data_IF_664956375426
#
_entry.id   IF_664956375426
#
_cell.length_a   1.000
_cell.length_b   1.000
_cell.length_c   1.000
_cell.angle_alpha   90.00
_cell.angle_beta   90.00
_cell.angle_gamma   90.00
#
_symmetry.space_group_name_H-M   'P 1'
#
loop_
_entity.id
_entity.type
_entity.pdbx_description
1 polymer ?
#
# COMPACT_ATOMS: atom_id res chain seq x y z
N UNK A 1 -7.80 1.51 18.95
CA UNK A 1 -6.68 2.42 18.50
C UNK A 1 -5.69 2.02 18.29
N UNK A 2 -5.01 1.82 16.92
CA UNK A 2 -3.81 0.81 16.94
C UNK A 2 -2.30 1.48 17.37
N UNK A 3 -1.47 0.87 17.44
CA UNK A 3 -0.26 1.60 18.04
C UNK A 3 0.89 1.06 16.84
N UNK A 4 1.77 1.62 16.87
CA UNK A 4 2.85 1.16 15.14
C UNK A 4 3.33 -0.46 16.46
N UNK A 5 3.70 -0.31 17.19
CA UNK A 5 4.12 -1.60 17.67
C UNK A 5 3.41 -2.82 17.70
N UNK A 6 2.04 -2.64 17.51
CA UNK A 6 0.85 -3.83 17.14
C UNK A 6 0.92 -3.88 15.84
N UNK A 7 1.09 -3.13 15.08
CA UNK A 7 0.88 -3.05 13.56
C UNK A 7 2.90 -3.18 12.55
N UNK A 8 3.85 -3.27 13.20
CA UNK A 8 4.77 -2.79 12.01
C UNK A 8 5.34 -4.31 11.98
N UNK A 9 4.98 -4.97 12.35
CA UNK A 9 5.74 -6.69 12.17
C UNK A 9 4.71 -7.79 11.49
N UNK A 10 3.09 -6.73 11.45
CA UNK A 10 2.08 -7.15 11.04
C UNK A 10 1.81 -8.19 9.48
N UNK A 11 2.36 -7.50 8.66
CA UNK A 11 2.27 -7.67 7.04
C UNK A 11 3.38 -8.04 6.47
N UNK A 12 3.38 -8.78 5.26
CA UNK A 12 4.19 -9.04 4.50
C UNK A 12 5.09 -8.05 3.55
N UNK A 13 4.06 -7.50 3.37
CA UNK A 13 4.29 -6.46 1.78
C UNK A 13 4.35 -4.88 2.10
N UNK A 14 4.36 -4.72 3.85
CA UNK A 14 4.75 -3.37 3.84
C UNK A 14 5.31 -3.67 5.48
N UNK A 15 6.43 -2.59 5.08
CA UNK A 15 7.25 -1.89 5.96
C UNK A 15 7.17 -0.06 6.50
N UNK A 16 6.86 -0.45 8.21
CA UNK A 16 6.97 1.13 8.51
C UNK A 16 8.03 1.44 9.38
N UNK A 17 8.15 2.61 9.08
CA UNK A 17 9.42 3.63 9.86
C UNK A 17 8.91 4.81 10.60
N UNK A 18 8.39 4.97 11.65
CA UNK A 18 8.00 6.26 12.18
C UNK A 18 8.83 7.46 12.78
N UNK A 19 9.42 8.66 12.54
CA UNK A 19 10.10 9.40 13.29
C UNK A 19 8.88 10.73 13.49
N UNK A 20 9.94 11.33 14.53
CA UNK A 20 8.03 12.97 14.73
C UNK A 20 7.16 12.69 14.35
N UNK A 21 6.33 11.54 14.35
CA UNK A 21 4.97 11.49 13.66
C UNK A 21 4.79 11.48 12.62
N UNK A 22 6.10 11.36 11.54
CA UNK A 22 6.18 10.84 10.42
C UNK A 22 5.76 9.64 10.11
N UNK A 23 4.98 8.67 9.46
CA UNK A 23 4.91 7.11 9.13
C UNK A 23 4.93 7.29 7.53
N UNK A 24 6.64 6.57 7.42
CA UNK A 24 7.27 6.03 6.16
C UNK A 24 6.41 4.69 5.99
N UNK A 25 5.58 4.66 4.81
CA UNK A 25 5.41 3.02 4.32
C UNK A 25 5.74 3.03 3.07
N UNK A 26 6.42 1.94 3.49
CA UNK A 26 7.03 0.93 2.15
C UNK A 26 6.47 -0.31 1.40
N UNK A 27 5.93 -0.01 0.22
CA UNK A 27 5.92 -1.48 -0.45
C UNK A 27 7.00 -2.07 -0.77
N UNK A 28 6.40 -3.48 -0.05
CA UNK A 28 7.64 -3.97 -0.82
C UNK A 28 7.58 -6.10 -1.10
N UNK A 29 8.37 -6.84 -1.84
CA UNK A 29 8.47 -7.99 -2.00
C UNK A 29 9.84 -8.43 -1.58
N UNK A 30 10.00 -8.80 -0.27
CA UNK A 30 11.50 -9.31 0.16
C UNK A 30 12.34 -7.91 -0.20
N UNK A 31 13.44 -8.42 -0.44
CA UNK A 31 13.79 -6.79 -0.78
C UNK A 31 13.93 -6.05 -1.61
N UNK A 32 12.97 -6.34 -2.47
CA UNK A 32 12.36 -5.66 -4.36
C UNK A 32 11.74 -4.86 -3.89
N UNK A 33 11.20 -4.37 -4.99
CA UNK A 33 10.03 -3.53 -5.68
C UNK A 33 8.69 -4.46 -5.24
N UNK A 34 7.76 -3.93 -5.05
CA UNK A 34 6.53 -5.02 -4.50
C UNK A 34 5.63 -5.70 -5.85
N UNK A 35 5.80 -6.95 -5.77
CA UNK A 35 5.11 -7.52 -6.78
C UNK A 35 3.42 -8.18 -6.02
N UNK A 36 2.81 -7.44 -6.94
CA UNK A 36 1.28 -7.43 -6.74
C UNK A 36 0.64 -8.70 -6.83
N UNK A 37 0.29 -9.23 -5.65
CA UNK A 37 -0.08 -10.65 -5.63
C UNK A 37 -1.21 -10.87 -4.73
N UNK A 38 -1.67 -11.90 -4.26
CA UNK A 38 -2.98 -12.08 -2.96
C UNK A 38 -2.40 -11.88 -1.63
N UNK A 39 -1.26 -11.45 -1.15
CA UNK A 39 -0.61 -10.97 0.03
C UNK A 39 -1.24 -9.58 -0.07
N UNK A 40 -0.41 -8.86 -0.87
CA UNK A 40 -0.78 -7.06 -0.66
C UNK A 40 -2.10 -6.85 -0.99
N UNK A 41 -2.64 -7.60 -1.49
CA UNK A 41 -4.28 -7.16 -2.12
C UNK A 41 -5.09 -7.64 -0.99
N UNK A 42 -4.70 -8.82 -0.18
CA UNK A 42 -5.51 -8.90 1.75
C UNK A 42 -4.71 -7.97 2.41
N UNK A 43 -3.62 -7.65 2.66
CA UNK A 43 -2.93 -6.76 3.76
C UNK A 43 -3.05 -5.33 3.51
N UNK A 44 -3.56 -4.58 2.52
CA UNK A 44 -3.07 -3.23 1.97
C UNK A 44 -4.32 -2.66 2.94
N UNK A 45 -5.18 -3.25 2.80
CA UNK A 45 -6.81 -2.50 3.34
C UNK A 45 -6.70 -2.99 4.93
N UNK A 46 -6.05 -4.11 5.95
CA UNK A 46 -6.20 -3.82 7.08
C UNK A 46 -5.18 -2.56 7.44
N UNK A 47 -3.92 -2.33 6.53
CA UNK A 47 -2.85 -2.00 6.99
C UNK A 47 -2.80 -0.40 7.31
N UNK A 48 -3.86 -0.08 5.67
CA UNK A 48 -4.65 1.46 5.87
C UNK A 48 -5.55 1.70 6.97
N UNK A 49 -6.03 0.48 7.45
CA UNK A 49 -7.49 0.99 8.87
C UNK A 49 -6.42 1.21 9.83
N UNK A 50 -5.04 -0.12 10.24
CA UNK A 50 -4.53 0.26 11.33
C UNK A 50 -3.88 1.94 11.35
N UNK A 51 -3.19 2.08 10.32
CA UNK A 51 -2.75 3.29 9.92
C UNK A 51 -3.38 4.23 10.68
N UNK A 52 -4.39 4.38 9.79
CA UNK A 52 -5.62 5.49 10.03
C UNK A 52 -6.22 5.71 12.03
N UNK A 53 -6.23 4.43 12.42
CA UNK A 53 -7.18 4.74 14.02
C UNK A 53 -5.57 4.60 14.95
N UNK A 54 -3.92 5.11 14.43
CA UNK A 54 -3.07 5.30 14.95
C UNK A 54 -2.94 6.86 15.45
N UNK A 55 -3.56 7.39 16.88
CA UNK A 55 -3.15 8.69 17.05
C UNK A 55 -1.64 9.37 16.70
N UNK A 56 -0.88 8.57 16.70
CA UNK A 56 0.81 8.77 16.73
C UNK A 56 1.24 9.33 15.60
N UNK A 57 0.41 8.91 14.64
CA UNK A 57 0.67 9.28 13.36
C UNK A 57 -0.14 10.81 12.36
N UNK A 58 1.22 11.94 12.24
CA UNK A 58 0.34 13.41 12.11
C UNK A 58 0.96 13.41 10.38
N UNK A 59 1.59 12.63 9.75
CA UNK A 59 1.80 12.22 8.56
C UNK A 59 1.80 11.37 8.24
N UNK A 60 1.63 10.95 6.34
CA UNK A 60 1.85 9.58 6.38
C UNK A 60 2.24 9.64 4.48
N UNK A 61 3.46 8.74 4.64
CA UNK A 61 4.57 8.65 3.17
C UNK A 61 4.31 7.30 2.61
N UNK A 62 3.74 7.03 1.59
CA UNK A 62 3.45 5.76 0.74
C UNK A 62 4.65 5.75 0.09
N UNK A 63 5.16 5.09 -0.27
CA UNK A 63 6.63 4.95 -1.15
C UNK A 63 6.70 3.44 -1.80
N UNK A 64 7.39 2.93 -2.62
CA UNK A 64 7.89 1.43 -3.13
C UNK A 64 9.32 1.41 -2.63
N UNK A 65 9.74 0.15 -2.67
CA UNK A 65 11.05 -0.14 -2.32
C UNK A 65 11.32 -0.57 -3.71
N UNK A 66 13.34 -0.28 -4.34
CA UNK A 66 14.19 -0.48 -5.11
C UNK A 66 13.13 0.25 -6.32
N UNK A 67 13.49 0.12 -7.22
CA UNK A 67 13.23 1.24 -8.65
C UNK A 67 11.74 1.24 -9.12
N UNK A 68 10.77 0.31 -8.93
CA UNK A 68 9.38 0.46 -8.93
C UNK A 68 8.43 0.57 -7.81
N UNK A 69 7.43 1.09 -8.24
CA UNK A 69 6.51 1.77 -7.10
C UNK A 69 5.36 0.62 -7.08
N UNK A 70 5.16 0.10 -8.00
CA UNK A 70 4.49 -1.70 -8.33
C UNK A 70 4.23 -1.93 -9.48
N UNK A 71 5.16 -2.24 -10.55
CA UNK A 71 5.50 -2.48 -11.99
C UNK A 71 4.55 -3.94 -12.53
N UNK A 72 4.84 -4.90 -11.26
CA UNK A 72 4.98 -6.32 -12.10
C UNK A 72 3.81 -7.45 -11.03
N UNK A 73 3.70 -8.20 -11.26
CA UNK A 73 2.53 -9.40 -10.17
C UNK A 73 3.90 -10.05 -10.02
N UNK A 74 3.18 -10.85 -8.78
CA UNK A 74 3.95 -12.21 -8.36
C UNK A 74 3.55 -13.42 -9.26
N UNK A 75 4.40 -13.98 -9.70
CA UNK A 75 4.60 -14.88 -10.63
C UNK A 75 3.72 -15.88 -10.22
N UNK A 76 3.32 -17.09 -11.09
CA UNK A 76 2.20 -18.23 -10.72
C UNK A 76 1.22 -17.78 -10.60
N UNK A 77 0.31 -16.51 -10.75
CA UNK A 77 -0.88 -16.04 -10.28
C UNK A 77 -1.59 -17.04 -11.27
N UNK A 78 -2.70 -18.02 -10.14
CA UNK A 78 -3.59 -19.01 -11.34
C UNK A 78 -4.65 -17.68 -11.80
N UNK A 79 -5.15 -18.11 -13.08
CA UNK A 79 -6.25 -17.43 -13.93
C UNK A 79 -7.66 -17.93 -13.95
N UNK A 80 -7.70 -19.09 -13.11
CA UNK A 80 -8.77 -19.77 -12.46
C UNK A 80 -9.70 -19.31 -11.04
N UNK A 81 -10.47 -18.73 -11.46
CA UNK A 81 -11.15 -18.18 -9.83
C UNK A 81 -12.75 -18.70 -9.82
N UNK A 82 -12.65 -19.41 -8.99
CA UNK A 82 -14.04 -19.14 -8.15
C UNK A 82 -15.17 -18.59 -8.45
N UNK A 83 -16.73 -17.89 -8.31
CA UNK A 83 -16.81 -16.93 -8.35
C UNK A 83 -16.94 -16.37 -6.47
N UNK A 84 -16.47 -16.94 -5.57
CA UNK A 84 -16.30 -16.52 -4.26
C UNK A 84 -15.22 -15.74 -4.02
N UNK A 85 -14.06 -16.33 -5.31
CA UNK A 85 -12.69 -15.54 -4.92
C UNK A 85 -13.22 -14.23 -5.65
N UNK A 86 -13.88 -13.82 -6.90
CA UNK A 86 -14.03 -12.61 -7.26
C UNK A 86 -15.19 -11.72 -5.89
N UNK A 87 -15.76 -12.40 -5.30
CA UNK A 87 -16.68 -12.00 -4.17
C UNK A 87 -15.78 -11.01 -3.22
N UNK A 88 -14.24 -11.92 -2.80
CA UNK A 88 -13.24 -11.79 -1.81
C UNK A 88 -12.29 -10.55 -2.62
N UNK A 89 -11.80 -10.28 -3.72
CA UNK A 89 -11.11 -10.05 -4.25
C UNK A 89 -11.75 -8.44 -4.10
N UNK A 90 -12.80 -7.92 -4.77
CA UNK A 90 -13.77 -7.25 -5.13
C UNK A 90 -14.01 -6.36 -3.33
N UNK A 91 -14.32 -7.48 -2.07
CA UNK A 91 -14.51 -6.74 -0.97
C UNK A 91 -13.27 -6.12 -0.48
N UNK A 92 -12.29 -6.77 -0.64
CA UNK A 92 -10.29 -6.89 -0.23
C UNK A 92 -10.15 -5.05 -1.00
N UNK A 93 -10.36 -4.75 -2.53
CA UNK A 93 -10.27 -3.96 -3.24
C UNK A 93 -10.87 -2.82 -2.93
N UNK A 94 -12.19 -3.04 -2.48
CA UNK A 94 -12.75 -1.97 -2.16
C UNK A 94 -12.61 -1.38 -0.92
N UNK A 95 -12.12 -2.38 0.16
CA UNK A 95 -11.58 -1.99 1.62
C UNK A 95 -10.39 -1.21 1.83
N UNK A 96 -9.42 -1.90 1.04
CA UNK A 96 -8.35 -1.29 0.20
C UNK A 96 -8.15 0.42 -0.27
N UNK A 97 -9.39 0.54 -0.69
CA UNK A 97 -9.42 2.05 -1.56
C UNK A 97 -10.44 2.57 -0.23
N UNK A 98 -11.45 2.31 0.34
CA UNK A 98 -11.81 3.22 1.46
C UNK A 98 -11.00 3.39 3.03
N UNK A 99 -10.39 2.30 3.25
CA UNK A 99 -9.48 2.87 4.24
C UNK A 99 -8.25 3.73 4.15
N UNK A 100 -8.21 3.51 3.05
CA UNK A 100 -6.89 4.75 2.40
C UNK A 100 -7.46 6.25 2.56
N UNK A 101 -9.11 6.30 2.07
CA UNK A 101 -9.40 7.55 2.05
C UNK A 101 -9.93 7.92 3.46
N UNK A 102 -10.19 7.17 4.11
CA UNK A 102 -10.44 6.93 5.40
C UNK A 102 -9.30 7.68 6.69
N UNK A 103 -7.98 7.91 5.94
CA UNK A 103 -6.87 8.02 6.83
C UNK A 103 -7.47 9.70 7.32
N UNK A 104 -7.36 10.00 8.49
CA UNK A 104 -7.09 11.46 8.76
C UNK A 104 -6.38 12.44 8.40
N UNK A 105 -5.37 11.86 8.21
CA UNK A 105 -3.47 12.82 8.34
C UNK A 105 -3.50 12.70 7.42
N UNK A 106 -2.84 13.86 6.98
CA UNK A 106 -2.37 14.23 5.60
C UNK A 106 -1.28 12.95 5.05
N UNK A 107 -2.02 12.31 3.48
CA UNK A 107 -1.13 11.33 2.78
C UNK A 107 -0.09 11.90 1.66
N UNK A 108 0.94 11.37 1.90
CA UNK A 108 1.88 11.98 0.58
C UNK A 108 2.14 10.49 -0.46
N UNK A 109 1.81 10.69 -1.23
CA UNK A 109 2.33 9.79 -2.38
C UNK A 109 3.47 9.82 -2.94
N UNK A 110 4.63 9.09 -2.75
CA UNK A 110 6.08 9.34 -3.43
C UNK A 110 6.01 8.06 -4.03
N UNK A 111 6.06 9.12 -5.50
CA UNK A 111 6.28 7.76 -6.35
C UNK A 111 7.42 7.11 -6.84
N UNK A 112 8.37 6.07 -6.55
CA UNK A 112 9.90 6.42 -6.70
C UNK A 112 9.87 5.42 -7.95
N UNK A 113 9.30 5.22 -9.18
CA UNK A 113 9.28 4.71 -10.35
C UNK A 113 8.04 4.48 -10.48
N UNK A 114 8.01 3.41 -11.93
CA UNK A 114 6.69 2.99 -12.49
C UNK A 114 5.54 2.49 -11.43
N UNK A 115 4.08 2.94 -11.42
CA UNK A 115 3.25 2.66 -10.57
C UNK A 115 1.86 2.04 -11.62
N UNK A 116 2.36 1.05 -12.60
CA UNK A 116 1.90 -0.03 -13.48
C UNK A 116 0.73 -0.80 -13.01
N UNK A 117 0.85 -0.54 -11.55
CA UNK A 117 -0.36 -1.88 -10.83
C UNK A 117 -1.15 -1.11 -10.17
N UNK A 118 -2.44 -0.88 -9.63
CA UNK A 118 -2.70 -0.52 -8.71
C UNK A 118 -2.52 1.33 -8.62
N UNK A 119 -2.27 2.06 -9.59
CA UNK A 119 -1.51 3.41 -9.43
C UNK A 119 -2.64 4.09 -8.59
N UNK A 120 -4.16 3.56 -8.99
CA UNK A 120 -5.18 4.57 -7.55
C UNK A 120 -4.38 4.49 -5.85
N UNK A 121 -3.65 4.07 -6.04
CA UNK A 121 -3.26 3.67 -4.66
C UNK A 121 -2.42 4.99 -3.98
N UNK A 122 -1.14 5.49 -5.31
CA UNK A 122 -0.76 6.67 -4.50
C UNK A 122 -1.40 8.08 -5.05
N UNK A 123 -2.22 7.58 -6.28
CA UNK A 123 -3.09 8.90 -6.93
C UNK A 123 -4.07 9.42 -5.79
N UNK A 124 -4.46 8.31 -4.96
CA UNK A 124 -5.59 8.94 -4.14
C UNK A 124 -5.07 9.97 -2.78
N UNK A 125 -3.51 9.63 -3.07
CA UNK A 125 -3.17 10.64 -1.74
C UNK A 125 -3.44 12.21 -1.99
N UNK A 126 -3.27 12.79 -0.81
CA UNK A 126 -3.70 14.26 -0.76
C UNK A 126 -2.38 15.24 -1.66
N UNK A 127 -1.16 14.54 -1.75
CA UNK A 127 -0.12 14.97 -2.36
C UNK A 127 0.67 13.94 -3.19
N UNK A 128 1.08 13.63 -4.65
CA UNK A 128 1.50 13.19 -5.63
C UNK A 128 3.13 13.60 -5.18
N UNK A 129 4.07 13.07 -5.46
CA UNK A 129 5.44 13.96 -5.42
C UNK A 129 5.85 11.96 -6.45
N UNK A 130 6.20 12.54 -7.83
CA UNK A 130 7.07 11.68 -8.69
C UNK A 130 8.28 11.60 -9.08
N UNK A 131 8.79 11.05 -9.48
CA UNK A 131 10.36 10.52 -9.35
C UNK A 131 10.04 11.10 -11.66
N UNK A 132 11.53 11.08 -11.89
CA UNK A 132 10.96 11.52 -13.39
C UNK A 132 11.16 10.17 -14.41
N UNK A 133 11.05 8.92 -13.66
CA UNK A 133 10.89 7.55 -14.35
C UNK A 133 9.48 7.60 -14.30
N UNK A 134 8.73 7.74 -13.08
CA UNK A 134 7.57 7.34 -12.59
C UNK A 134 6.47 7.27 -14.12
N UNK A 135 6.05 5.98 -14.06
CA UNK A 135 4.87 6.58 -15.30
C UNK A 135 3.47 5.46 -14.31
N UNK A 136 2.30 5.97 -14.58
CA UNK A 136 0.90 5.24 -14.30
C UNK A 136 0.33 4.73 -15.40
N UNK A 137 -0.38 3.51 -14.61
CA UNK A 137 -1.33 2.87 -15.56
C UNK A 137 -2.62 2.52 -15.10
#
# INVERSE_FOLDING_TARGET
>A
MATLTEYENKYETVRFERTDGILQVTFHSGDGSLLWGEPSHRELGHAFADIGSDVENQTVILTGAGDDYCADFTPGRSSRRMPKDWDKTYWEGKRLLLNLLDIEVPVIGAVNGPALIHAEVPALSDIVLASETATFQ
#
